data_IF_914191710344
#
_entry.id   IF_914191710344
#
_cell.length_a   1.000
_cell.length_b   1.000
_cell.length_c   1.000
_cell.angle_alpha   90.00
_cell.angle_beta   90.00
_cell.angle_gamma   90.00
#
_symmetry.space_group_name_H-M   'P 1'
#
loop_
_entity.id
_entity.type
_entity.pdbx_description
1 polymer ?
#
# COMPACT_ATOMS: atom_id res chain seq x y z
N UNK A 1 -2.04 21.27 8.52
CA UNK A 1 -1.51 19.83 8.77
C UNK A 1 -1.02 19.82 10.46
N UNK A 2 -1.80 19.33 11.54
CA UNK A 2 -2.13 19.25 12.94
C UNK A 2 -0.47 18.99 13.34
N UNK A 3 -0.33 19.85 14.50
CA UNK A 3 1.12 20.32 15.29
C UNK A 3 1.48 19.04 15.26
N UNK A 4 0.96 18.18 15.80
CA UNK A 4 1.44 16.27 16.02
C UNK A 4 2.08 15.92 14.98
N UNK A 5 1.76 15.62 13.40
CA UNK A 5 2.12 15.06 12.67
C UNK A 5 3.44 16.13 12.36
N UNK A 6 3.54 17.83 12.56
CA UNK A 6 4.37 18.29 12.27
C UNK A 6 5.45 17.78 13.43
N UNK A 7 5.37 17.65 13.76
CA UNK A 7 6.20 17.00 15.09
C UNK A 7 7.03 15.64 14.55
N UNK A 8 6.05 14.76 14.13
CA UNK A 8 6.53 13.67 14.06
C UNK A 8 8.01 13.60 12.71
N UNK A 9 7.48 14.05 11.74
CA UNK A 9 8.12 14.78 10.33
C UNK A 9 9.82 15.33 11.37
N UNK A 10 9.26 15.96 11.93
CA UNK A 10 10.70 16.85 12.40
C UNK A 10 11.73 16.03 12.97
N UNK A 11 11.11 15.03 14.08
CA UNK A 11 11.43 13.63 14.52
C UNK A 11 12.17 13.48 13.97
N UNK A 12 11.27 12.70 12.69
CA UNK A 12 12.04 11.97 11.77
C UNK A 12 13.23 12.67 10.73
N UNK A 13 12.95 13.58 10.62
CA UNK A 13 13.93 14.20 9.63
C UNK A 13 15.27 14.53 10.81
N UNK A 14 15.23 14.72 11.49
CA UNK A 14 16.46 15.14 12.36
C UNK A 14 17.25 13.59 13.04
N UNK A 15 16.18 12.52 13.18
CA UNK A 15 16.72 10.85 13.59
C UNK A 15 17.78 10.81 12.62
N UNK A 16 18.42 9.27 13.02
CA UNK A 16 19.32 8.84 12.02
C UNK A 16 18.38 7.86 11.06
N UNK A 17 16.65 7.63 10.86
CA UNK A 17 16.51 6.51 10.60
C UNK A 17 16.24 7.45 9.15
N UNK A 18 16.71 6.41 8.09
CA UNK A 18 16.25 6.52 6.53
C UNK A 18 15.57 6.45 5.96
N UNK A 19 13.93 5.48 6.69
CA UNK A 19 12.84 4.64 6.01
C UNK A 19 11.37 5.45 6.96
N UNK A 20 10.81 6.07 6.41
CA UNK A 20 9.51 6.63 6.97
C UNK A 20 8.33 5.66 6.60
N UNK A 21 7.53 4.99 7.25
CA UNK A 21 6.35 4.61 6.85
C UNK A 21 5.19 5.45 7.25
N UNK A 22 4.24 5.72 5.72
CA UNK A 22 3.09 6.45 6.24
C UNK A 22 2.08 6.20 5.80
N UNK A 23 0.84 5.89 7.08
CA UNK A 23 -0.32 5.28 7.34
C UNK A 23 -1.46 6.97 7.18
N UNK A 24 -2.37 6.52 7.20
CA UNK A 24 -4.00 7.24 7.98
C UNK A 24 -4.49 7.43 6.94
N UNK A 25 -5.80 7.60 7.40
CA UNK A 25 -7.64 8.04 6.93
C UNK A 25 -7.43 8.93 5.81
N UNK A 26 -6.36 9.82 6.07
CA UNK A 26 -6.50 11.00 4.57
C UNK A 26 -5.97 10.40 3.33
N UNK A 27 -7.12 9.61 2.87
CA UNK A 27 -6.46 9.36 1.62
C UNK A 27 -6.76 10.35 0.44
N UNK A 28 -5.61 10.06 -0.36
CA UNK A 28 -4.77 10.97 -1.83
C UNK A 28 -4.25 12.34 -1.40
N UNK A 29 -4.70 12.44 0.09
CA UNK A 29 -3.21 13.63 0.40
C UNK A 29 -2.35 13.31 1.29
N UNK A 30 -1.89 12.42 1.86
CA UNK A 30 -0.65 11.84 2.35
C UNK A 30 0.63 12.47 1.59
N UNK A 31 0.83 12.14 0.62
CA UNK A 31 1.80 12.93 -0.05
C UNK A 31 1.63 13.94 -0.22
N UNK A 32 0.75 15.23 -0.40
CA UNK A 32 0.78 16.43 0.07
C UNK A 32 1.24 16.65 1.14
N UNK A 33 0.84 16.45 2.45
CA UNK A 33 1.41 16.86 3.58
C UNK A 33 2.71 16.78 3.65
N UNK A 34 3.43 15.41 3.07
CA UNK A 34 4.79 15.32 3.19
C UNK A 34 5.48 16.26 2.50
N UNK A 35 5.11 16.60 1.05
CA UNK A 35 5.37 17.81 0.46
C UNK A 35 5.45 19.15 0.99
N UNK A 36 4.25 19.60 1.64
CA UNK A 36 3.93 20.47 2.31
C UNK A 36 4.78 21.37 3.13
N UNK A 37 4.95 19.48 4.14
CA UNK A 37 6.29 19.72 4.98
C UNK A 37 7.61 20.03 5.08
N UNK A 38 7.79 19.55 3.48
CA UNK A 38 9.46 19.69 2.91
C UNK A 38 9.69 20.96 2.64
N UNK A 39 8.32 21.55 1.63
CA UNK A 39 8.42 23.00 0.78
C UNK A 39 8.87 23.77 2.21
N UNK A 40 8.41 23.53 3.39
CA UNK A 40 8.55 24.60 4.54
C UNK A 40 9.96 24.73 4.98
N UNK A 41 10.60 23.55 4.95
CA UNK A 41 12.05 23.48 5.44
C UNK A 41 13.35 24.77 5.15
N UNK A 42 12.43 25.28 4.09
CA UNK A 42 13.15 26.71 4.09
C UNK A 42 14.52 26.42 3.16
N UNK A 43 14.63 25.29 2.32
CA UNK A 43 15.89 24.69 1.85
C UNK A 43 15.83 24.48 0.09
N UNK A 44 16.36 24.76 -0.61
CA UNK A 44 16.21 24.15 -1.98
C UNK A 44 16.19 22.65 -2.02
N UNK A 45 15.61 21.50 -2.25
CA UNK A 45 15.39 20.29 -2.00
C UNK A 45 15.06 19.96 -3.44
N UNK A 46 15.94 18.88 -3.68
CA UNK A 46 15.33 17.53 -5.09
C UNK A 46 14.87 16.98 -4.58
N UNK A 47 13.48 16.40 -5.08
CA UNK A 47 12.60 15.12 -4.70
C UNK A 47 12.48 14.46 -5.49
N UNK A 48 12.92 12.81 -5.45
CA UNK A 48 11.69 11.73 -6.53
C UNK A 48 10.31 11.67 -6.04
N UNK A 49 9.38 11.78 -6.29
CA UNK A 49 8.19 10.52 -6.38
C UNK A 49 8.13 9.67 -7.23
N UNK A 50 8.11 8.65 -6.70
CA UNK A 50 7.76 7.43 -7.83
C UNK A 50 6.60 6.95 -7.56
N UNK A 51 5.85 7.06 -8.74
CA UNK A 51 4.09 6.99 -8.57
C UNK A 51 3.63 4.90 -9.85
N UNK A 52 2.59 4.68 -9.41
CA UNK A 52 2.42 3.58 -10.02
C UNK A 52 2.80 3.29 -11.91
N UNK A 53 2.36 4.36 -12.54
CA UNK A 53 2.25 4.84 -13.78
C UNK A 53 2.43 6.25 -14.26
N UNK A 54 3.47 6.47 -14.98
CA UNK A 54 3.20 7.83 -15.57
C UNK A 54 1.92 8.45 -16.00
N UNK A 55 0.67 7.75 -16.51
CA UNK A 55 -0.39 8.27 -16.74
C UNK A 55 -0.85 8.66 -15.33
N UNK A 56 -0.43 8.40 -14.05
CA UNK A 56 -1.33 8.84 -13.00
C UNK A 56 -0.75 9.85 -12.21
N UNK A 57 0.39 10.78 -12.90
CA UNK A 57 0.56 11.73 -12.18
C UNK A 57 -0.29 13.27 -12.30
N UNK A 58 -1.22 13.21 -13.62
CA UNK A 58 -2.46 14.14 -13.17
C UNK A 58 -3.20 13.84 -12.27
N UNK A 59 -3.42 12.79 -11.99
CA UNK A 59 -4.53 12.77 -10.88
C UNK A 59 -3.60 12.73 -9.60
N UNK A 60 -2.61 12.60 -9.09
CA UNK A 60 -1.73 12.72 -7.86
C UNK A 60 -0.94 13.85 -7.62
N UNK A 61 -0.68 14.30 -8.74
CA UNK A 61 -0.03 15.31 -8.42
C UNK A 61 -0.73 16.85 -9.29
N UNK A 62 -1.96 17.05 -9.53
CA UNK A 62 -2.19 17.56 -10.24
C UNK A 62 -2.11 18.76 -11.74
N UNK A 63 -0.81 17.93 -12.21
CA UNK A 63 0.11 18.18 -13.40
C UNK A 63 0.84 17.15 -14.41
N UNK A 64 0.35 17.00 -15.47
CA UNK A 64 1.21 16.01 -16.26
C UNK A 64 2.89 16.09 -16.02
N UNK A 65 3.19 15.05 -15.69
CA UNK A 65 4.70 15.49 -15.18
C UNK A 65 5.19 14.82 -16.58
N UNK A 66 6.78 14.74 -16.63
CA UNK A 66 7.63 14.19 -17.59
C UNK A 66 8.73 14.03 -17.04
N UNK A 67 9.09 12.20 -16.99
CA UNK A 67 10.41 11.99 -16.87
C UNK A 67 11.56 12.31 -17.15
N UNK A 68 12.37 12.79 -15.71
CA UNK A 68 13.74 13.42 -16.09
C UNK A 68 13.49 14.79 -15.65
N UNK A 69 12.40 15.42 -16.13
CA UNK A 69 12.05 16.96 -16.31
C UNK A 69 11.56 17.10 -14.67
N UNK A 70 12.35 18.13 -13.77
CA UNK A 70 11.83 18.72 -12.65
C UNK A 70 10.71 19.48 -12.57
N UNK A 71 9.88 19.58 -11.90
CA UNK A 71 8.74 20.38 -12.07
C UNK A 71 9.05 21.35 -10.67
N UNK A 72 8.97 22.57 -10.46
CA UNK A 72 9.66 23.64 -9.60
C UNK A 72 8.02 23.39 -8.97
N UNK A 73 8.38 23.62 -7.75
CA UNK A 73 7.11 24.07 -6.94
C UNK A 73 7.78 24.49 -5.57
N UNK A 74 7.49 26.01 -5.10
CA UNK A 74 7.95 26.54 -4.41
C UNK A 74 9.69 26.48 -3.78
N UNK A 75 9.99 25.41 -3.00
CA UNK A 75 11.87 25.09 -2.98
C UNK A 75 12.23 23.99 -3.31
N UNK A 76 11.22 23.02 -3.52
CA UNK A 76 10.89 21.97 -4.18
C UNK A 76 11.47 21.77 -5.98
N UNK A 77 12.29 21.26 -6.26
CA UNK A 77 12.39 20.67 -7.90
C UNK A 77 12.58 18.83 -8.17
N UNK A 78 10.85 18.89 -8.29
CA UNK A 78 10.23 17.56 -8.02
C UNK A 78 10.19 17.05 -9.47
N UNK A 79 10.98 15.67 -9.20
CA UNK A 79 11.14 14.77 -10.25
C UNK A 79 10.11 13.68 -10.13
N UNK A 80 9.59 12.74 -11.35
CA UNK A 80 8.68 11.92 -11.07
C UNK A 80 8.81 11.02 -12.26
N UNK A 81 9.13 9.26 -11.00
CA UNK A 81 9.37 8.35 -12.13
C UNK A 81 8.38 7.32 -11.82
N UNK A 82 8.28 6.27 -12.63
CA UNK A 82 7.06 5.03 -12.04
C UNK A 82 7.90 3.77 -11.48
N UNK A 83 6.76 2.88 -11.08
CA UNK A 83 7.37 1.45 -10.59
C UNK A 83 6.90 1.04 -12.01
N UNK A 84 7.56 1.24 -13.13
CA UNK A 84 7.64 1.21 -14.44
C UNK A 84 9.14 1.50 -14.66
N UNK A 85 10.61 0.32 -14.60
CA UNK A 85 11.40 0.38 -14.85
C UNK A 85 11.99 1.38 -16.07
N UNK A 86 11.75 1.50 -17.19
CA UNK A 86 11.93 2.26 -18.39
C UNK A 86 11.78 4.17 -17.82
N UNK A 87 11.13 4.15 -17.04
CA UNK A 87 10.56 5.54 -16.78
C UNK A 87 12.05 6.05 -15.56
N UNK A 88 12.73 4.69 -15.20
CA UNK A 88 13.22 5.45 -13.89
C UNK A 88 15.06 5.43 -14.32
N UNK A 89 15.13 4.89 -15.46
CA UNK A 89 15.91 4.90 -16.39
C UNK A 89 16.38 6.62 -16.84
N UNK A 90 15.20 7.20 -17.03
CA UNK A 90 15.66 9.00 -17.20
C UNK A 90 15.42 10.27 -15.92
N UNK A 91 15.28 9.30 -14.89
CA UNK A 91 15.27 9.85 -13.21
C UNK A 91 16.96 10.21 -13.01
N UNK A 92 17.36 11.48 -12.53
CA UNK A 92 18.23 11.13 -11.86
C UNK A 92 18.78 10.09 -10.57
N UNK A 93 20.12 10.09 -9.79
CA UNK A 93 20.36 9.13 -9.27
C UNK A 93 19.99 9.73 -7.36
N UNK A 94 20.48 11.12 -7.36
CA UNK A 94 20.25 11.58 -6.28
C UNK A 94 19.50 12.26 -5.86
N UNK A 95 18.75 12.66 -5.17
CA UNK A 95 18.18 13.12 -4.12
C UNK A 95 17.65 13.82 -2.71
N UNK A 96 17.57 14.56 -2.14
CA UNK A 96 17.19 15.04 -0.83
C UNK A 96 16.22 13.98 0.00
N UNK A 97 15.30 13.67 -1.15
CA UNK A 97 14.18 12.93 -0.55
C UNK A 97 13.59 12.30 -1.76
N UNK A 98 13.29 10.74 -1.19
CA UNK A 98 12.45 9.72 -2.28
C UNK A 98 10.84 9.90 -1.35
N UNK A 99 10.08 10.06 -2.18
CA UNK A 99 8.57 9.42 -2.13
C UNK A 99 8.19 8.55 -2.91
N UNK A 100 7.56 7.56 -2.10
CA UNK A 100 6.84 6.47 -3.13
C UNK A 100 5.48 6.38 -2.96
N UNK A 101 4.51 6.91 -3.76
CA UNK A 101 2.92 6.94 -4.07
C UNK A 101 2.06 6.44 -4.70
N UNK A 102 1.19 5.53 -4.49
CA UNK A 102 1.09 4.90 -3.57
C UNK A 102 2.12 3.57 -3.28
N UNK A 103 2.31 3.01 -2.13
CA UNK A 103 3.05 1.74 -1.86
C UNK A 103 2.39 0.58 -2.26
N UNK A 104 0.99 0.58 -2.39
CA UNK A 104 -0.36 -0.39 -2.55
C UNK A 104 0.17 -1.14 -4.09
N UNK A 105 1.28 -0.36 -4.95
CA UNK A 105 1.53 -0.76 -6.63
C UNK A 105 2.92 -1.88 -5.90
N UNK A 106 3.18 -2.15 -4.68
CA UNK A 106 4.63 -3.01 -4.54
C UNK A 106 4.58 -3.84 -4.13
N UNK A 107 5.03 -5.24 -4.68
CA UNK A 107 4.57 -6.54 -4.66
C UNK A 107 5.64 -7.46 -3.23
N UNK A 108 5.43 -7.15 -2.12
CA UNK A 108 5.95 -7.54 -1.26
C UNK A 108 7.92 -7.40 -1.08
N UNK A 109 8.80 -8.74 -0.56
CA UNK A 109 9.69 -8.50 -0.27
C UNK A 109 10.80 -8.72 -1.43
N UNK A 110 10.56 -9.02 -2.40
CA UNK A 110 11.02 -8.85 -3.87
C UNK A 110 10.98 -8.41 -4.90
N UNK A 111 10.13 -7.25 -4.47
CA UNK A 111 9.62 -6.17 -5.55
C UNK A 111 11.33 -5.10 -5.91
N UNK A 112 11.85 -5.19 -7.04
CA UNK A 112 12.54 -4.62 -7.82
C UNK A 112 12.24 -2.71 -7.14
N UNK A 113 11.56 -2.58 -7.44
CA UNK A 113 11.23 -0.79 -7.08
C UNK A 113 11.67 -0.62 -5.56
N UNK A 114 11.51 -1.51 -4.55
CA UNK A 114 12.46 -0.95 -3.29
C UNK A 114 13.54 -1.64 -3.29
N UNK A 115 14.21 -2.46 -3.91
CA UNK A 115 15.42 -3.16 -4.27
C UNK A 115 16.24 -1.85 -4.69
N UNK A 116 15.35 -1.11 -6.05
CA UNK A 116 15.89 -0.01 -6.86
C UNK A 116 16.34 1.60 -5.48
N UNK A 117 15.66 1.80 -5.15
CA UNK A 117 15.05 2.95 -3.98
C UNK A 117 16.44 2.56 -3.34
N UNK A 118 16.66 1.14 -2.89
CA UNK A 118 17.30 1.21 -1.53
C UNK A 118 18.90 0.91 -1.61
N UNK A 119 18.96 0.62 -3.13
CA UNK A 119 20.36 0.14 -3.54
C UNK A 119 20.75 0.96 -4.47
N UNK A 120 20.17 1.56 -5.48
CA UNK A 120 20.48 2.56 -6.41
C UNK A 120 20.12 3.62 -6.73
N UNK A 121 19.00 4.39 -5.62
CA UNK A 121 18.86 5.34 -5.23
C UNK A 121 19.90 6.55 -4.56
N UNK A 122 20.46 6.76 -4.32
CA UNK A 122 20.72 7.76 -3.41
C UNK A 122 19.70 9.05 -2.48
N UNK A 123 19.49 9.13 -1.10
CA UNK A 123 18.44 10.19 -0.89
C UNK A 123 18.90 9.92 1.09
N UNK A 124 18.34 11.09 1.32
CA UNK A 124 18.84 11.14 3.09
C UNK A 124 17.98 10.59 3.60
N UNK A 125 16.19 10.55 3.05
CA UNK A 125 15.12 10.55 3.55
C UNK A 125 14.53 9.81 2.70
N UNK A 126 13.69 8.38 2.78
CA UNK A 126 12.77 7.93 2.38
C UNK A 126 11.73 7.96 2.91
N UNK A 127 10.06 8.40 1.78
CA UNK A 127 8.85 7.90 2.48
C UNK A 127 8.19 7.33 1.85
N UNK A 128 7.24 6.27 2.31
CA UNK A 128 6.98 5.23 2.23
C UNK A 128 5.25 5.48 2.51
N UNK A 129 4.73 5.96 1.24
CA UNK A 129 3.20 6.41 1.50
C UNK A 129 2.16 5.89 0.98
N UNK A 130 1.45 4.96 1.88
CA UNK A 130 -0.11 4.51 1.42
C UNK A 130 -1.00 5.20 0.81
N UNK A 131 -1.93 5.20 0.33
CA UNK A 131 -2.71 5.86 -0.09
C UNK A 131 -4.51 5.46 0.36
N UNK A 132 -4.59 3.91 0.41
CA UNK A 132 -5.67 3.21 1.82
C UNK A 132 -4.73 2.34 3.07
N UNK A 133 -4.98 2.57 4.13
CA UNK A 133 -4.61 1.78 5.41
C UNK A 133 -4.98 -0.14 5.61
N UNK A 134 -5.73 -0.02 4.40
CA UNK A 134 -6.18 -1.82 4.69
C UNK A 134 -5.21 -2.81 4.32
N UNK A 135 -4.21 -2.45 3.51
CA UNK A 135 -2.95 -3.30 3.22
C UNK A 135 -2.04 -3.52 4.18
N UNK A 136 -1.56 -4.61 4.93
CA UNK A 136 -0.17 -4.96 5.61
C UNK A 136 0.81 -4.72 5.28
N UNK A 137 1.90 -3.96 5.65
CA UNK A 137 2.65 -3.00 4.93
C UNK A 137 3.93 -3.62 6.14
N UNK A 138 3.76 -4.84 6.76
CA UNK A 138 4.72 -5.26 8.26
C UNK A 138 6.17 -5.48 7.08
N UNK A 139 5.70 -6.56 5.56
CA UNK A 139 6.94 -6.42 4.41
C UNK A 139 8.33 -5.32 4.53
N UNK A 140 7.61 -3.89 4.42
CA UNK A 140 8.13 -2.98 4.23
C UNK A 140 8.60 -2.41 5.66
N UNK A 141 8.42 -3.03 6.89
CA UNK A 141 8.76 -2.29 7.89
C UNK A 141 10.30 -3.29 7.93
N UNK A 142 10.03 -4.92 7.79
CA UNK A 142 11.01 -5.72 8.01
C UNK A 142 12.63 -4.97 7.07
N UNK A 143 11.64 -5.01 5.62
CA UNK A 143 13.12 -4.53 4.77
C UNK A 143 13.60 -2.92 5.12
N UNK A 144 12.77 -2.66 5.73
CA UNK A 144 13.19 -0.91 5.62
C UNK A 144 13.68 -0.44 6.94
N UNK A 145 13.55 -1.42 8.21
CA UNK A 145 13.98 -1.08 8.87
C UNK A 145 13.32 0.09 9.69
N UNK A 146 11.84 0.33 9.74
CA UNK A 146 11.08 1.63 10.24
C UNK A 146 10.63 1.19 11.46
N UNK A 147 10.72 1.82 11.87
CA UNK A 147 10.02 1.59 13.44
C UNK A 147 8.94 1.74 13.85
N UNK A 148 8.38 3.69 13.44
CA UNK A 148 7.46 4.06 13.77
C UNK A 148 6.82 4.36 12.73
N UNK A 149 5.16 4.22 12.20
CA UNK A 149 4.82 4.78 11.44
C UNK A 149 4.13 6.42 11.50
N UNK A 150 4.16 7.03 10.51
CA UNK A 150 3.59 8.23 10.96
C UNK A 150 2.32 8.33 10.32
N UNK A 151 1.46 8.56 11.95
CA UNK A 151 -0.09 8.61 10.72
C UNK A 151 -0.74 10.16 10.88
N UNK A 152 -1.57 9.86 9.56
CA UNK A 152 -2.11 11.51 9.05
C UNK A 152 -3.56 10.92 8.78
N UNK A 153 -4.24 11.02 9.82
CA UNK A 153 -5.32 10.86 9.82
C UNK A 153 -6.75 12.53 8.92
N UNK A 154 -7.79 12.06 9.07
CA UNK A 154 -8.87 12.99 8.50
C UNK A 154 -8.83 13.85 10.16
N UNK A 155 -9.31 15.52 10.17
CA UNK A 155 -8.93 15.98 11.45
C UNK A 155 -10.50 16.05 11.31
N UNK A 156 -11.95 15.33 10.74
CA UNK A 156 -13.08 15.08 10.99
C UNK A 156 -13.13 13.72 11.89
N UNK A 157 -13.15 14.42 13.24
CA UNK A 157 -13.87 13.37 14.37
C UNK A 157 -14.81 12.12 14.13
N UNK A 158 -16.03 12.66 13.18
CA UNK A 158 -16.93 11.64 12.94
C UNK A 158 -16.30 10.65 11.58
N UNK A 159 -14.93 10.89 10.79
CA UNK A 159 -14.71 10.11 10.25
C UNK A 159 -13.25 9.36 11.06
N UNK A 160 -13.15 9.78 11.77
CA UNK A 160 -11.52 8.88 12.76
C UNK A 160 -12.92 8.68 13.49
N UNK A 161 -13.41 8.31 14.02
CA UNK A 161 -14.36 7.46 15.04
C UNK A 161 -15.39 6.66 14.58
N UNK A 162 -15.15 7.00 13.43
CA UNK A 162 -16.64 5.99 12.17
C UNK A 162 -15.45 4.52 11.76
N UNK A 163 -13.65 5.45 11.25
CA UNK A 163 -12.91 4.57 10.82
C UNK A 163 -12.35 3.83 11.91
N UNK A 164 -12.37 4.38 13.49
CA UNK A 164 -11.71 3.85 14.52
C UNK A 164 -13.16 2.38 15.21
N UNK A 165 -13.98 2.75 14.38
CA UNK A 165 -15.47 1.68 14.91
C UNK A 165 -14.89 0.47 13.25
N UNK A 166 -14.73 0.93 12.28
CA UNK A 166 -14.31 -0.11 11.15
C UNK A 166 -12.68 -0.56 11.45
N UNK A 167 -12.29 -0.20 12.40
CA UNK A 167 -10.49 -0.89 12.59
C UNK A 167 -11.00 -1.43 14.08
N UNK A 168 -11.91 -1.01 14.97
CA UNK A 168 -11.86 -2.25 15.87
C UNK A 168 -13.05 -3.18 14.77
N UNK A 169 -12.97 -4.43 14.59
CA UNK A 169 -13.38 -5.67 13.75
C UNK A 169 -14.83 -5.49 14.34
N UNK A 170 -15.71 -4.79 13.71
CA UNK A 170 -17.06 -4.93 13.71
C UNK A 170 -17.20 -6.39 14.50
N UNK A 171 -17.33 -6.25 15.85
CA UNK A 171 -17.88 -7.92 16.22
C UNK A 171 -19.23 -7.57 15.47
N UNK A 172 -19.50 -8.74 14.21
CA UNK A 172 -20.23 -9.14 13.46
C UNK A 172 -20.51 -8.42 11.70
N UNK A 173 -19.45 -8.98 11.64
CA UNK A 173 -19.63 -8.86 9.88
C UNK A 173 -19.26 -10.85 10.02
N UNK A 174 -20.86 -11.28 9.35
CA UNK A 174 -20.11 -12.83 9.03
C UNK A 174 -19.11 -12.78 8.25
N UNK A 175 -17.91 -13.26 8.14
CA UNK A 175 -17.00 -14.28 7.69
C UNK A 175 -17.52 -16.30 7.72
N UNK A 176 -18.05 -16.32 6.87
CA UNK A 176 -18.07 -18.13 6.71
C UNK A 176 -16.54 -18.48 6.86
N UNK A 177 -16.38 -19.08 8.16
CA UNK A 177 -14.98 -19.84 8.39
C UNK A 177 -15.02 -21.07 7.23
N UNK A 178 -14.46 -21.46 6.81
CA UNK A 178 -14.18 -22.78 5.51
C UNK A 178 -13.36 -23.49 5.81
N UNK A 179 -13.19 -24.95 6.40
CA UNK A 179 -12.00 -25.93 6.78
C UNK A 179 -11.18 -25.56 5.61
N UNK A 180 -10.15 -25.59 4.92
CA UNK A 180 -8.89 -25.80 4.08
C UNK A 180 -7.62 -26.71 4.12
N UNK A 181 -7.44 -27.65 3.44
CA UNK A 181 -6.40 -28.83 3.92
C UNK A 181 -4.98 -28.04 3.25
N UNK A 182 -5.11 -27.42 2.53
CA UNK A 182 -4.27 -25.98 2.55
C UNK A 182 -4.39 -24.72 1.36
N UNK A 183 -3.63 -24.19 1.20
CA UNK A 183 -3.69 -22.68 0.87
C UNK A 183 -4.01 -22.52 -0.77
N UNK A 184 -3.16 -24.32 -1.49
CA UNK A 184 -3.35 -23.92 -2.94
C UNK A 184 -4.73 -23.80 -3.67
N UNK A 185 -4.97 -22.58 -4.73
CA UNK A 185 -6.23 -22.65 -5.16
C UNK A 185 -6.96 -23.88 -5.74
N UNK A 186 -6.63 -25.05 -5.78
CA UNK A 186 -8.08 -25.99 -6.24
C UNK A 186 -8.18 -26.88 -4.95
N UNK A 187 -7.82 -26.16 -3.85
CA UNK A 187 -8.27 -26.71 -2.71
C UNK A 187 -9.50 -25.67 -2.22
N UNK A 188 -8.75 -24.67 -1.89
CA UNK A 188 -9.30 -23.09 -1.46
C UNK A 188 -10.84 -23.08 -2.99
N UNK A 189 -10.35 -23.36 -3.96
CA UNK A 189 -12.26 -23.31 -5.01
C UNK A 189 -12.92 -24.56 -4.70
N UNK A 190 -12.16 -25.65 -4.58
CA UNK A 190 -13.36 -26.81 -3.99
C UNK A 190 -14.25 -26.56 -2.94
N UNK A 191 -13.69 -26.09 -2.30
CA UNK A 191 -14.37 -25.71 -0.41
C UNK A 191 -14.96 -24.65 -0.59
N UNK A 192 -15.11 -23.84 -1.36
CA UNK A 192 -15.90 -22.33 -1.33
C UNK A 192 -16.53 -22.96 -2.39
N UNK A 193 -16.67 -24.01 -3.09
CA UNK A 193 -17.44 -24.23 -4.08
C UNK A 193 -18.61 -25.32 -3.50
N UNK A 194 -18.06 -26.02 -3.16
CA UNK A 194 -18.85 -27.34 -2.06
C UNK A 194 -19.50 -25.86 -0.83
N UNK A 195 -19.34 -25.13 -0.62
CA UNK A 195 -19.99 -24.01 0.47
C UNK A 195 -20.90 -23.24 0.08
N UNK A 196 -20.62 -22.74 -1.03
CA UNK A 196 -21.89 -22.07 -1.93
C UNK A 196 -22.57 -22.31 -3.00
N UNK A 197 -21.97 -24.03 -3.57
CA UNK A 197 -22.93 -24.56 -4.72
C UNK A 197 -22.18 -23.92 -5.70
N UNK A 198 -21.37 -23.48 -6.41
CA UNK A 198 -21.05 -23.31 -7.50
C UNK A 198 -20.73 -24.20 -8.80
N UNK A 199 -20.65 -25.32 -8.22
CA UNK A 199 -20.71 -26.55 -9.59
C UNK A 199 -18.96 -26.59 -9.36
N UNK A 200 -18.81 -27.01 -10.66
CA UNK A 200 -17.15 -26.92 -11.32
C UNK A 200 -16.91 -25.37 -11.12
N UNK A 201 -16.01 -25.53 -10.53
CA UNK A 201 -15.26 -24.06 -10.81
C UNK A 201 -14.62 -23.90 -12.48
N UNK A 202 -14.88 -23.03 -13.10
CA UNK A 202 -14.35 -22.97 -14.46
C UNK A 202 -12.99 -21.95 -15.04
N UNK A 203 -13.19 -20.77 -13.41
CA UNK A 203 -12.05 -20.26 -13.56
C UNK A 203 -12.17 -19.16 -12.50
N UNK A 204 -10.84 -19.00 -12.03
CA UNK A 204 -10.94 -18.07 -10.85
C UNK A 204 -10.01 -17.09 -10.58
N UNK A 205 -10.04 -15.65 -10.01
CA UNK A 205 -8.82 -15.04 -10.26
C UNK A 205 -7.34 -15.69 -8.71
N UNK A 206 -7.74 -16.48 -8.69
CA UNK A 206 -6.74 -17.07 -7.36
C UNK A 206 -5.42 -16.91 -7.25
N UNK A 207 -4.47 -17.01 -7.22
CA UNK A 207 -2.78 -17.25 -6.98
C UNK A 207 -2.92 -18.39 -7.02
N UNK A 208 -1.44 -19.31 -7.51
CA UNK A 208 -1.56 -20.31 -7.12
C UNK A 208 -1.62 -21.11 -6.17
N UNK A 209 -1.55 -20.10 -4.80
CA UNK A 209 -1.45 -20.51 -3.51
C UNK A 209 -1.56 -19.08 -2.99
N UNK A 210 -2.51 -19.21 -1.77
CA UNK A 210 -2.47 -18.27 -1.12
C UNK A 210 -1.67 -17.74 0.29
N UNK A 211 -1.16 -16.55 0.77
CA UNK A 211 -0.29 -16.27 2.15
C UNK A 211 -0.91 -16.27 2.77
N UNK A 212 -0.61 -17.41 4.04
CA UNK A 212 -0.73 -16.79 5.54
C UNK A 212 -0.87 -14.92 6.17
N UNK A 213 -2.30 -14.93 6.47
CA UNK A 213 -2.05 -13.29 6.90
C UNK A 213 -2.97 -12.57 5.88
N UNK A 214 -3.04 -12.84 4.47
CA UNK A 214 -3.60 -12.05 3.34
C UNK A 214 -4.92 -11.86 3.22
N UNK A 215 -5.31 -10.75 2.78
CA UNK A 215 -6.70 -10.24 2.44
C UNK A 215 -6.94 -9.81 1.33
N UNK A 216 -7.89 -10.17 0.23
CA UNK A 216 -8.20 -9.80 -0.69
C UNK A 216 -9.26 -10.40 -1.35
N UNK A 217 -10.44 -9.60 -2.62
CA UNK A 217 -10.76 -9.49 -3.33
C UNK A 217 -10.64 -10.39 -4.53
N UNK A 218 -11.44 -12.41 -4.59
CA UNK A 218 -11.17 -12.77 -5.75
C UNK A 218 -12.67 -12.78 -6.44
N UNK A 219 -12.89 -13.32 -7.74
CA UNK A 219 -13.76 -13.71 -8.19
C UNK A 219 -14.03 -15.59 -8.86
N UNK A 220 -14.55 -16.09 -8.18
CA UNK A 220 -14.64 -17.03 -8.72
C UNK A 220 -16.30 -18.21 -9.65
N UNK A 221 -15.90 -18.21 -10.95
CA UNK A 221 -16.61 -18.65 -12.08
C UNK A 221 -16.88 -19.96 -11.94
N UNK A 222 -18.09 -20.85 -11.19
CA UNK A 222 -18.54 -21.91 -11.54
C UNK A 222 -19.52 -22.37 -12.74
N UNK A 223 -20.11 -23.32 -12.85
CA UNK A 223 -20.68 -24.10 -13.79
C UNK A 223 -22.14 -23.24 -13.34
N UNK A 224 -22.31 -23.23 -12.29
CA UNK A 224 -23.59 -23.03 -11.97
C UNK A 224 -24.11 -21.62 -11.47
N UNK A 225 -22.82 -20.78 -10.88
CA UNK A 225 -23.27 -19.43 -10.51
C UNK A 225 -22.07 -19.72 -10.41
N UNK A 226 -21.90 -17.90 -10.65
CA UNK A 226 -19.79 -17.05 -10.34
C UNK A 226 -20.19 -16.07 -8.79
N UNK A 227 -19.29 -15.93 -8.16
CA UNK A 227 -19.27 -14.95 -7.28
C UNK A 227 -18.46 -14.20 -7.21
N UNK A 228 -18.26 -13.27 -6.43
CA UNK A 228 -17.12 -12.52 -5.83
C UNK A 228 -17.25 -12.31 -4.28
N UNK A 229 -15.78 -12.52 -3.90
CA UNK A 229 -15.51 -12.98 -2.68
C UNK A 229 -14.39 -12.01 -1.72
N UNK A 230 -14.06 -11.69 -0.49
CA UNK A 230 -13.24 -11.42 0.65
C UNK A 230 -12.60 -12.60 0.49
N UNK A 231 -11.33 -12.90 1.18
CA UNK A 231 -10.92 -14.56 1.29
C UNK A 231 -9.71 -13.85 2.13
N UNK A 232 -9.72 -14.20 3.39
CA UNK A 232 -8.50 -13.95 4.60
C UNK A 232 -8.08 -14.54 5.03
N UNK A 233 -7.04 -14.68 4.89
CA UNK A 233 -6.13 -16.16 5.46
C UNK A 233 -5.67 -15.72 6.78
N UNK A 234 -5.71 -16.28 7.89
CA UNK A 234 -5.19 -16.48 9.08
C UNK A 234 -3.69 -16.44 8.95
N UNK A 235 -2.97 -15.51 9.76
CA UNK A 235 -1.63 -15.44 10.18
C UNK A 235 -0.88 -17.16 10.05
N UNK A 236 -1.54 -17.75 11.17
CA UNK A 236 -1.33 -19.14 11.50
C UNK A 236 -2.54 -20.34 10.77
N UNK A 237 -2.15 -20.14 9.77
CA UNK A 237 -2.86 -21.37 8.95
C UNK A 237 -2.63 -22.65 9.38
N UNK A 238 -1.53 -23.09 9.64
CA UNK A 238 -1.04 -24.01 9.92
C UNK A 238 -1.37 -24.67 11.50
N UNK A 239 -1.98 -24.05 12.36
CA UNK A 239 -2.62 -24.29 13.30
C UNK A 239 -4.16 -24.15 13.28
N UNK A 240 -4.93 -24.01 12.32
CA UNK A 240 -5.86 -23.94 12.53
C UNK A 240 -6.81 -24.25 11.42
N UNK A 241 -6.16 -24.45 9.97
CA UNK A 241 -6.91 -25.16 8.48
C UNK A 241 -8.19 -24.81 8.22
N UNK A 242 -8.72 -22.66 8.03
CA UNK A 242 -9.62 -22.49 7.58
C UNK A 242 -9.12 -20.94 6.64
N UNK A 243 -10.08 -20.99 6.16
CA UNK A 243 -10.06 -19.33 5.52
C UNK A 243 -11.40 -18.72 5.79
N UNK A 244 -11.47 -17.71 6.14
CA UNK A 244 -12.68 -16.58 6.33
C UNK A 244 -13.34 -16.30 4.78
N UNK A 245 -14.40 -16.27 4.24
CA UNK A 245 -15.09 -16.01 3.80
C UNK A 245 -16.20 -15.38 3.57
N UNK A 246 -16.18 -14.10 2.92
CA UNK A 246 -17.61 -13.50 2.56
C UNK A 246 -17.75 -12.89 1.16
N UNK A 247 -18.76 -13.20 0.43
CA UNK A 247 -19.55 -12.56 -0.57
C UNK A 247 -19.58 -10.68 -0.64
N UNK A 248 -19.30 -10.96 -1.34
CA UNK A 248 -19.62 -9.25 -1.73
C UNK A 248 -20.64 -8.96 -3.16
N UNK A 249 -20.56 -10.26 -4.11
CA UNK A 249 -21.87 -9.82 -4.62
C UNK A 249 -22.05 -11.01 -5.24
#
# INVERSE_FOLDING_TARGET
MSRKVYTKFDDFIKSEEKNCLIVGTNCQKKHWEVLRYLNNLNKKLRILIRIPTMQNSEGILKYKAKTGVPKKVGNLSIYVDSLQVRSQENTPSDFNYIIVYPIEGLKGISDKNILDILNYRNSEKIFWVSNHDTVDFEYLKLMCDIKDPIIIDNEDKDIHDRIKAELIPKANEEFDKISVENLSYPCIENSISKRYKLGSVQSSSLPHELVGGSVDEYILIGNKKSISCIIKVPPKFEENKYILVKIIK
#
